data_IF_006235764217
#
_entry.id   IF_006235764217
#
_cell.length_a   1.000
_cell.length_b   1.000
_cell.length_c   1.000
_cell.angle_alpha   90.00
_cell.angle_beta   90.00
_cell.angle_gamma   90.00
#
_symmetry.space_group_name_H-M   'P 1'
#
loop_
_entity.id
_entity.type
_entity.pdbx_description
1 polymer ?
#
# COMPACT_ATOMS: atom_id res chain seq x y z
N UNK A 1 -38.06 31.74 63.73
CA UNK A 1 -37.29 30.05 63.03
C UNK A 1 -36.22 29.76 63.09
N UNK A 2 -36.28 29.16 64.66
CA UNK A 2 -35.06 28.17 65.41
C UNK A 2 -34.01 27.40 64.69
N UNK A 3 -33.20 27.18 65.47
CA UNK A 3 -32.14 27.89 66.64
C UNK A 3 -31.01 27.42 66.25
N UNK A 4 -29.94 28.26 67.27
CA UNK A 4 -28.71 27.60 67.47
C UNK A 4 -28.31 27.23 68.88
N UNK A 5 -27.18 26.77 68.98
CA UNK A 5 -26.55 26.69 70.61
C UNK A 5 -27.24 26.28 71.51
N UNK A 6 -26.67 25.38 72.51
CA UNK A 6 -25.27 25.28 73.18
C UNK A 6 -24.22 23.99 73.33
N UNK A 7 -22.99 24.67 73.57
CA UNK A 7 -21.93 23.61 74.48
C UNK A 7 -21.97 23.20 75.66
N UNK A 8 -21.19 22.21 76.30
CA UNK A 8 -20.61 21.99 76.84
C UNK A 8 -19.58 20.71 77.67
N UNK A 9 -17.80 20.58 77.48
CA UNK A 9 -17.01 20.20 78.23
C UNK A 9 -17.37 18.57 78.84
N UNK A 10 -16.14 17.58 79.20
CA UNK A 10 -14.91 17.76 79.43
C UNK A 10 -14.09 16.36 79.72
N UNK A 11 -12.75 16.41 79.11
CA UNK A 11 -11.95 15.81 79.52
C UNK A 11 -11.59 14.11 79.96
N UNK A 12 -10.77 13.02 79.10
CA UNK A 12 -9.68 12.64 79.76
C UNK A 12 -9.44 11.44 78.82
N UNK A 13 -7.87 11.30 78.75
CA UNK A 13 -7.00 10.21 78.42
C UNK A 13 -5.91 9.85 79.16
N UNK A 14 -5.24 9.19 79.31
CA UNK A 14 -4.59 8.09 78.67
C UNK A 14 -4.15 6.78 79.58
N UNK A 15 -3.97 5.54 79.54
CA UNK A 15 -2.90 4.45 79.41
C UNK A 15 -3.45 3.12 79.02
N UNK A 16 -2.55 2.80 78.51
CA UNK A 16 -0.99 2.01 78.26
C UNK A 16 -0.45 0.68 78.78
N UNK A 17 -0.43 -0.16 78.22
CA UNK A 17 -0.10 -1.42 78.81
C UNK A 17 -0.91 -2.93 78.91
N UNK A 18 -1.23 -4.04 78.52
CA UNK A 18 0.50 -4.86 78.06
C UNK A 18 0.02 -6.22 76.83
N UNK A 19 0.97 -6.19 76.07
CA UNK A 19 1.40 -7.09 75.20
C UNK A 19 1.62 -8.71 76.53
N UNK A 20 0.99 -9.73 75.54
CA UNK A 20 1.54 -10.76 75.64
C UNK A 20 0.22 -11.77 75.41
N UNK A 21 0.43 -12.25 74.00
CA UNK A 21 -1.12 -13.82 73.98
C UNK A 21 -0.43 -13.96 72.37
N UNK A 22 0.89 -13.49 72.56
CA UNK A 22 1.11 -14.56 70.75
C UNK A 22 1.19 -15.78 71.00
N UNK A 23 0.63 -17.00 70.49
CA UNK A 23 1.44 -18.42 70.01
C UNK A 23 0.08 -19.14 71.20
N UNK A 24 -0.68 -19.63 70.28
CA UNK A 24 -1.12 -21.02 69.76
C UNK A 24 -2.22 -20.76 69.19
N UNK A 25 -2.74 -20.07 67.93
CA UNK A 25 -4.01 -19.94 67.25
C UNK A 25 -3.49 -20.34 65.94
N UNK A 26 -2.20 -20.48 65.48
CA UNK A 26 -1.74 -20.67 64.01
C UNK A 26 -1.67 -22.23 63.56
N UNK A 27 -2.00 -23.16 64.74
CA UNK A 27 -1.98 -24.75 63.77
C UNK A 27 -3.05 -25.10 63.78
N UNK A 28 -4.63 -25.20 63.61
CA UNK A 28 -5.44 -25.79 63.29
C UNK A 28 -6.70 -24.82 62.46
N UNK A 29 -6.10 -24.23 61.47
CA UNK A 29 -7.10 -23.94 60.05
C UNK A 29 -6.54 -24.54 58.70
N UNK A 30 -6.17 -25.44 58.60
CA UNK A 30 -5.43 -25.80 57.40
C UNK A 30 -5.72 -27.80 57.16
N UNK A 31 -7.00 -27.58 56.88
CA UNK A 31 -8.15 -28.61 56.65
C UNK A 31 -9.31 -28.19 55.63
N UNK A 32 -9.61 -27.73 54.89
CA UNK A 32 -10.44 -27.05 54.73
C UNK A 32 -10.26 -26.62 52.89
N UNK A 33 -9.57 -27.08 52.86
CA UNK A 33 -9.23 -26.43 51.09
C UNK A 33 -9.33 -27.37 49.62
N UNK A 34 -10.55 -27.85 49.37
CA UNK A 34 -11.28 -28.45 48.08
C UNK A 34 -12.37 -28.43 48.14
N UNK A 35 -12.70 -27.62 47.20
CA UNK A 35 -14.26 -27.90 46.19
C UNK A 35 -14.10 -26.35 45.33
N UNK A 36 -13.34 -26.39 44.48
CA UNK A 36 -14.47 -25.75 42.85
C UNK A 36 -14.73 -24.30 43.00
N UNK A 37 -13.20 -23.52 42.49
CA UNK A 37 -13.65 -22.48 40.86
C UNK A 37 -12.16 -22.74 40.53
N UNK A 38 -12.60 -23.23 39.15
CA UNK A 38 -11.43 -23.19 38.55
C UNK A 38 -11.95 -21.98 37.59
N UNK A 39 -11.17 -20.79 37.99
CA UNK A 39 -11.26 -19.92 37.04
C UNK A 39 -10.50 -20.52 35.65
N UNK A 40 -11.28 -20.63 34.76
CA UNK A 40 -10.48 -20.67 33.60
C UNK A 40 -9.70 -19.60 33.09
N UNK A 41 -8.84 -19.21 33.43
CA UNK A 41 -7.31 -18.57 32.81
C UNK A 41 -7.71 -18.65 31.31
N UNK A 42 -8.26 -17.98 31.01
CA UNK A 42 -8.07 -18.05 29.40
C UNK A 42 -7.32 -16.46 29.18
N UNK A 43 -5.81 -17.17 28.25
CA UNK A 43 -4.46 -16.49 28.37
C UNK A 43 -4.89 -15.25 27.37
N UNK A 44 -5.27 -13.96 27.95
CA UNK A 44 -5.23 -12.66 27.06
C UNK A 44 -4.23 -12.61 26.28
N UNK A 45 -4.76 -12.95 25.27
CA UNK A 45 -3.93 -13.21 23.72
C UNK A 45 -4.25 -11.23 23.15
N UNK A 46 -3.50 -10.48 23.92
CA UNK A 46 -2.29 -9.36 23.85
C UNK A 46 -3.03 -8.72 22.24
N UNK A 47 -3.83 -7.78 22.31
CA UNK A 47 -4.49 -7.08 21.34
C UNK A 47 -2.93 -6.31 20.53
N UNK A 48 -1.65 -6.11 21.13
CA UNK A 48 -0.97 -5.04 20.98
C UNK A 48 -0.06 -6.07 19.83
N UNK A 49 -0.12 -7.23 19.37
CA UNK A 49 0.51 -7.84 18.57
C UNK A 49 0.24 -7.31 16.59
N UNK A 50 -1.56 -7.81 17.24
CA UNK A 50 -2.04 -7.56 15.74
C UNK A 50 -2.04 -6.18 15.09
N UNK A 51 -1.74 -5.18 15.30
CA UNK A 51 -0.93 -4.18 14.64
C UNK A 51 -0.17 -4.01 13.43
N UNK A 52 1.04 -4.86 14.27
CA UNK A 52 2.77 -5.38 14.09
C UNK A 52 2.55 -6.66 12.64
N UNK A 53 1.35 -7.39 12.93
CA UNK A 53 1.05 -8.68 11.77
C UNK A 53 0.42 -7.61 10.55
N UNK A 54 -0.41 -6.81 10.86
CA UNK A 54 -0.89 -6.39 9.86
C UNK A 54 -0.05 -5.39 8.99
N UNK A 55 1.00 -5.00 10.29
CA UNK A 55 2.20 -3.75 9.69
C UNK A 55 2.84 -4.85 8.69
N UNK A 56 2.87 -5.60 8.96
CA UNK A 56 4.11 -7.15 8.45
C UNK A 56 3.32 -7.19 6.83
N UNK A 57 2.36 -7.76 7.06
CA UNK A 57 1.06 -8.20 6.14
C UNK A 57 1.24 -6.78 4.53
N UNK A 58 1.15 -5.93 4.99
CA UNK A 58 0.76 -4.41 4.36
C UNK A 58 2.08 -3.75 4.36
N UNK A 59 2.88 -3.88 3.91
CA UNK A 59 4.27 -2.41 4.01
C UNK A 59 4.13 -1.39 3.84
N UNK A 60 3.11 -1.13 3.17
CA UNK A 60 2.60 0.68 3.02
C UNK A 60 1.56 0.80 3.98
N UNK A 61 1.30 0.32 5.03
CA UNK A 61 0.37 0.02 6.19
C UNK A 61 1.87 1.30 7.36
N UNK A 62 2.85 1.23 7.07
CA UNK A 62 4.12 1.61 7.93
C UNK A 62 4.17 3.09 7.39
N UNK A 63 4.16 3.37 6.34
CA UNK A 63 3.58 4.38 5.50
C UNK A 63 2.62 5.05 5.52
N UNK A 64 1.49 4.70 6.26
CA UNK A 64 0.19 6.10 6.54
C UNK A 64 0.59 6.94 7.61
N UNK A 65 -0.48 8.29 7.36
CA UNK A 65 -0.12 9.24 8.41
C UNK A 65 -0.52 8.43 9.58
N UNK A 66 -0.24 9.00 10.81
CA UNK A 66 -0.54 9.05 12.15
C UNK A 66 -2.09 9.01 12.38
N UNK A 67 -2.85 9.78 11.75
CA UNK A 67 -4.13 10.36 12.01
C UNK A 67 -5.14 9.37 11.27
N UNK A 68 -4.35 8.59 10.55
CA UNK A 68 -5.27 6.85 9.99
C UNK A 68 -5.22 5.99 10.61
N UNK A 69 -4.18 6.23 12.01
CA UNK A 69 -3.78 5.21 12.98
C UNK A 69 -5.25 4.82 14.08
N UNK A 70 -5.70 5.64 14.46
CA UNK A 70 -6.80 5.28 15.55
C UNK A 70 -7.98 4.53 14.56
N UNK A 71 -8.03 4.52 13.32
CA UNK A 71 -9.05 4.04 12.48
C UNK A 71 -8.63 2.64 12.15
N UNK A 72 -7.30 2.57 11.72
CA UNK A 72 -7.16 0.70 12.09
C UNK A 72 -7.04 -0.11 13.15
N UNK A 73 -6.70 0.94 14.26
CA UNK A 73 -6.82 0.30 15.85
C UNK A 73 -7.91 -0.22 15.92
N UNK A 74 -9.35 0.75 15.49
CA UNK A 74 -10.62 0.50 15.65
C UNK A 74 -10.85 -0.50 14.74
N UNK A 75 -10.51 -0.64 13.97
CA UNK A 75 -11.10 -1.60 12.99
C UNK A 75 -10.52 -3.16 13.61
N UNK A 76 -9.22 -3.12 14.15
CA UNK A 76 -8.70 -4.58 14.60
C UNK A 76 -9.32 -4.66 15.56
N UNK A 77 -10.16 -3.73 16.13
CA UNK A 77 -10.49 -4.21 17.74
C UNK A 77 -12.25 -4.39 17.34
N UNK A 78 -12.81 -4.49 16.34
CA UNK A 78 -13.84 -4.55 15.86
C UNK A 78 -14.17 -6.29 15.13
N UNK A 79 -13.20 -6.38 14.41
CA UNK A 79 -13.17 -7.36 13.59
C UNK A 79 -11.83 -8.48 14.16
N UNK A 80 -10.95 -8.64 14.85
CA UNK A 80 -10.39 -9.57 14.90
C UNK A 80 -10.15 -9.88 16.35
N UNK A 81 -11.85 -10.47 16.95
CA UNK A 81 -11.46 -10.36 18.32
C UNK A 81 -11.66 -12.20 18.37
N UNK A 82 -10.75 -12.53 19.78
CA UNK A 82 -10.66 -13.50 19.78
C UNK A 82 -11.32 -15.02 19.27
N UNK A 83 -12.31 -14.97 19.44
CA UNK A 83 -13.56 -15.67 18.47
C UNK A 83 -13.65 -15.60 17.29
N UNK A 84 -13.21 -14.73 16.54
CA UNK A 84 -13.25 -14.34 15.44
C UNK A 84 -12.13 -15.11 14.69
N UNK A 85 -10.53 -15.10 15.14
CA UNK A 85 -10.07 -15.40 15.07
C UNK A 85 -9.68 -17.23 14.99
N UNK A 86 -10.01 -17.34 16.09
CA UNK A 86 -10.56 -18.87 16.18
C UNK A 86 -11.33 -19.76 15.41
N UNK A 87 -12.34 -19.16 15.09
CA UNK A 87 -13.18 -19.87 13.71
C UNK A 87 -12.60 -20.41 12.88
N UNK A 88 -11.99 -19.28 12.32
CA UNK A 88 -11.12 -19.55 11.16
C UNK A 88 -10.16 -20.43 10.98
N UNK A 89 -9.52 -20.73 11.99
CA UNK A 89 -8.28 -21.52 12.60
C UNK A 89 -9.00 -23.28 12.33
N UNK A 90 -10.61 -23.43 12.44
CA UNK A 90 -11.19 -24.43 12.70
C UNK A 90 -11.32 -25.04 11.28
N UNK A 91 -11.77 -23.71 10.94
CA UNK A 91 -12.20 -23.90 9.22
C UNK A 91 -11.14 -24.52 8.30
N UNK A 92 -9.98 -23.86 9.01
CA UNK A 92 -8.55 -24.57 8.39
C UNK A 92 -7.72 -26.06 8.63
N UNK A 93 -7.88 -26.67 9.78
CA UNK A 93 -7.30 -27.44 10.68
C UNK A 93 -8.00 -28.63 10.34
N UNK A 94 -7.64 -29.25 9.44
CA UNK A 94 -8.04 -30.94 9.02
C UNK A 94 -7.23 -32.06 10.12
N UNK A 95 -6.15 -31.27 10.92
CA UNK A 95 -5.19 -32.30 12.18
C UNK A 95 -5.52 -31.26 13.18
N UNK A 96 -5.54 -31.98 14.36
CA UNK A 96 -6.05 -31.27 15.93
C UNK A 96 -4.51 -30.80 16.42
N UNK A 97 -4.10 -30.09 15.41
CA UNK A 97 -2.57 -29.34 16.57
C UNK A 97 -3.47 -27.76 16.76
N UNK A 98 -2.94 -27.59 17.72
CA UNK A 98 -3.47 -26.14 18.62
C UNK A 98 -2.54 -24.81 17.34
N UNK A 99 -3.20 -24.62 16.01
CA UNK A 99 -2.75 -23.74 15.53
C UNK A 99 -2.79 -22.30 16.00
N UNK A 100 -1.98 -21.44 16.62
CA UNK A 100 -1.80 -20.18 16.49
C UNK A 100 -2.73 -19.66 15.61
N UNK A 101 -3.68 -18.67 14.97
CA UNK A 101 -4.19 -18.30 14.06
C UNK A 101 -3.02 -17.07 13.51
N UNK A 102 -2.17 -17.05 12.34
CA UNK A 102 -1.11 -16.65 11.72
C UNK A 102 -2.39 -15.44 10.92
N UNK A 103 -2.07 -14.63 11.51
CA UNK A 103 -2.79 -13.34 10.40
C UNK A 103 -2.38 -13.55 8.56
N UNK A 104 -3.66 -13.72 7.50
CA UNK A 104 -3.09 -13.94 6.68
C UNK A 104 -3.29 -12.82 6.09
N UNK A 105 -2.95 -12.48 4.57
CA UNK A 105 -3.64 -11.58 4.06
C UNK A 105 -5.08 -11.95 2.99
N UNK A 106 -5.69 -13.11 3.11
CA UNK A 106 -6.67 -13.31 2.47
C UNK A 106 -7.45 -13.19 3.60
N UNK A 107 -7.19 -13.87 4.58
CA UNK A 107 -7.81 -13.17 6.23
C UNK A 107 -8.13 -11.85 6.50
N UNK A 108 -7.42 -10.72 6.06
CA UNK A 108 -8.04 -9.72 5.97
C UNK A 108 -8.44 -9.08 5.14
N UNK A 109 -8.29 -9.05 4.06
CA UNK A 109 -9.11 -9.04 2.96
C UNK A 109 -10.65 -9.77 3.11
N UNK A 110 -10.96 -10.53 3.58
CA UNK A 110 -12.69 -11.03 3.89
C UNK A 110 -12.41 -10.16 5.00
N UNK A 111 -11.90 -10.35 6.19
CA UNK A 111 -12.46 -8.91 7.56
C UNK A 111 -12.88 -7.59 6.74
N UNK A 112 -12.20 -7.03 6.15
CA UNK A 112 -12.35 -5.48 5.15
C UNK A 112 -13.27 -5.40 4.58
N UNK A 113 -13.72 -6.76 3.82
CA UNK A 113 -14.73 -6.77 2.68
C UNK A 113 -15.85 -6.96 3.95
N UNK A 114 -16.04 -7.82 5.07
CA UNK A 114 -17.08 -7.76 6.02
C UNK A 114 -17.14 -6.36 6.76
N UNK A 115 -16.49 -5.54 7.00
CA UNK A 115 -16.47 -4.69 7.54
C UNK A 115 -17.19 -3.35 6.80
N UNK A 116 -16.99 -3.67 5.51
CA UNK A 116 -17.41 -2.32 4.74
C UNK A 116 -18.55 -2.92 3.65
N UNK A 117 -18.70 -3.80 3.73
CA UNK A 117 -20.43 -4.11 3.53
C UNK A 117 -21.24 -4.23 5.13
N UNK A 118 -20.88 -4.44 5.96
CA UNK A 118 -21.70 -3.61 7.17
C UNK A 118 -21.97 -2.59 7.56
N UNK A 119 -21.17 -1.55 7.23
CA UNK A 119 -21.03 0.01 7.03
C UNK A 119 -22.28 0.39 6.11
N UNK A 120 -22.05 -0.33 4.90
CA UNK A 120 -23.10 -0.10 3.53
C UNK A 120 -24.68 -0.25 4.07
N UNK A 121 -24.49 -1.29 5.53
CA UNK A 121 -25.93 -2.11 5.48
C UNK A 121 -26.52 -0.89 7.09
N UNK A 122 -25.85 -0.67 7.34
CA UNK A 122 -26.06 -0.02 8.47
C UNK A 122 -26.17 1.56 8.26
N UNK A 123 -26.00 2.00 7.15
CA UNK A 123 -26.36 3.36 6.59
C UNK A 123 -27.69 3.66 5.77
N UNK A 124 -28.64 2.34 6.10
CA UNK A 124 -29.66 2.62 5.11
C UNK A 124 -30.72 2.48 6.71
N UNK A 125 -29.91 2.63 7.61
CA UNK A 125 -30.62 2.23 9.03
C UNK A 125 -30.60 3.60 10.22
N UNK A 126 -29.94 4.54 9.34
CA UNK A 126 -30.26 5.24 10.74
C UNK A 126 -28.98 6.03 11.68
N UNK A 127 -27.45 5.48 10.94
CA UNK A 127 -26.44 6.54 11.24
C UNK A 127 -25.88 7.20 10.47
N UNK A 128 -25.14 7.96 11.29
CA UNK A 128 -24.11 9.01 9.88
C UNK A 128 -23.19 8.42 9.93
N UNK A 129 -22.49 7.95 8.88
CA UNK A 129 -21.03 7.62 8.52
C UNK A 129 -20.05 8.20 9.34
N UNK A 130 -19.41 7.38 10.15
CA UNK A 130 -17.84 8.58 10.37
C UNK A 130 -16.87 8.17 9.02
N UNK A 131 -16.66 9.18 8.20
CA UNK A 131 -16.05 9.16 6.83
C UNK A 131 -14.95 8.77 6.96
N UNK A 132 -14.08 9.24 7.35
CA UNK A 132 -12.43 8.72 7.96
C UNK A 132 -12.47 7.76 8.18
N UNK A 133 -12.99 7.28 8.98
CA UNK A 133 -13.01 5.33 8.96
C UNK A 133 -12.87 4.70 7.75
N UNK A 134 -14.89 4.98 6.78
CA UNK A 134 -15.10 4.49 5.70
C UNK A 134 -13.80 5.00 4.86
N UNK A 135 -13.33 5.58 4.66
CA UNK A 135 -12.37 5.79 3.73
C UNK A 135 -10.89 5.09 3.41
N UNK A 136 -10.67 5.31 5.18
CA UNK A 136 -9.56 4.52 5.89
C UNK A 136 -10.00 3.03 5.39
N UNK A 137 -10.81 2.43 5.47
CA UNK A 137 -11.36 1.07 5.56
C UNK A 137 -11.17 1.14 3.52
N UNK A 138 -11.76 1.70 2.54
CA UNK A 138 -11.55 1.41 1.53
C UNK A 138 -9.90 1.33 0.94
N UNK A 139 -9.35 2.29 1.28
CA UNK A 139 -7.69 2.09 1.26
C UNK A 139 -7.12 1.08 1.78
N UNK A 140 -7.33 0.48 2.87
CA UNK A 140 -6.56 -0.45 3.41
C UNK A 140 -6.94 -1.69 2.44
N UNK A 141 -8.03 -1.69 2.01
CA UNK A 141 -9.07 -2.92 1.28
C UNK A 141 -8.23 -2.93 -0.44
N UNK A 142 -7.98 -1.53 -0.52
CA UNK A 142 -7.34 -1.65 -2.14
C UNK A 142 -6.11 -1.81 -2.24
N UNK A 143 -5.76 -1.52 -0.70
CA UNK A 143 -3.51 -1.47 -0.55
C UNK A 143 -3.47 -3.30 -0.95
N UNK A 144 -4.58 -3.82 0.04
CA UNK A 144 -4.48 -5.23 0.22
C UNK A 144 -4.51 -6.16 -0.49
N UNK A 145 -5.83 -5.98 -1.75
CA UNK A 145 -5.98 -6.44 -2.91
C UNK A 145 -4.91 -6.19 -4.04
N UNK A 146 -3.90 -4.80 -3.73
CA UNK A 146 -3.06 -4.54 -4.79
C UNK A 146 -1.65 -5.48 -3.89
N UNK A 147 -1.34 -5.80 -3.08
CA UNK A 147 -0.34 -6.65 -2.38
C UNK A 147 -0.81 -8.37 -2.91
N UNK A 148 -2.02 -8.75 -2.82
CA UNK A 148 -2.20 -10.07 -3.31
C UNK A 148 -2.07 -10.11 -4.99
N UNK A 149 -1.67 -9.02 -5.67
CA UNK A 149 -1.38 -8.86 -7.27
C UNK A 149 -2.20 -10.19 -8.14
N UNK A 150 -3.47 -10.03 -7.95
CA UNK A 150 -4.37 -11.18 -8.71
C UNK A 150 -5.14 -9.71 -9.64
N UNK A 151 -5.23 -10.61 -11.02
CA UNK A 151 -6.15 -9.36 -11.91
C UNK A 151 -7.04 -8.91 -11.34
N UNK A 152 -8.32 -9.59 -10.75
CA UNK A 152 -9.57 -8.86 -10.42
C UNK A 152 -9.41 -8.02 -9.11
N UNK A 153 -8.19 -8.61 -8.22
CA UNK A 153 -7.92 -7.88 -7.24
C UNK A 153 -7.42 -6.04 -8.09
N UNK A 154 -6.89 -6.19 -8.75
CA UNK A 154 -6.41 -5.08 -9.27
C UNK A 154 -7.52 -3.99 -10.34
N UNK A 155 -8.52 -4.76 -10.71
CA UNK A 155 -9.74 -3.84 -11.28
C UNK A 155 -10.66 -3.80 -9.76
N UNK A 156 -10.50 -4.18 -8.99
CA UNK A 156 -11.48 -3.63 -7.51
C UNK A 156 -10.55 -2.53 -6.70
N UNK A 157 -9.30 -2.56 -6.93
CA UNK A 157 -7.92 -1.48 -5.76
C UNK A 157 -8.62 -1.00 -6.78
N UNK A 158 -8.68 -0.57 -7.91
CA UNK A 158 -8.79 1.10 -8.91
C UNK A 158 -10.45 1.26 -8.49
N UNK A 159 -11.48 0.67 -8.65
CA UNK A 159 -12.49 0.43 -7.99
C UNK A 159 -12.53 1.04 -6.42
N UNK A 160 -12.01 1.06 -5.98
CA UNK A 160 -11.85 0.97 -3.97
C UNK A 160 -11.41 3.02 -4.07
N UNK A 161 -10.19 2.64 -4.98
CA UNK A 161 -9.58 4.26 -4.90
C UNK A 161 -10.23 5.23 -5.61
N UNK A 162 -11.63 4.97 -6.12
CA UNK A 162 -12.46 5.77 -6.99
C UNK A 162 -13.41 6.38 -6.29
N UNK A 163 -14.01 5.49 -5.68
CA UNK A 163 -14.86 5.28 -4.30
C UNK A 163 -14.51 6.20 -3.47
N UNK A 164 -13.17 6.49 -3.27
CA UNK A 164 -12.55 7.26 -2.20
C UNK A 164 -12.74 8.48 -2.54
N UNK A 165 -12.15 8.54 -4.03
CA UNK A 165 -12.55 10.15 -4.59
C UNK A 165 -13.23 10.38 -4.70
N UNK A 166 -14.88 9.73 -4.79
CA UNK A 166 -16.20 10.36 -5.39
C UNK A 166 -16.71 11.03 -3.65
N UNK A 167 -16.65 10.00 -2.76
CA UNK A 167 -16.59 10.17 -1.31
C UNK A 167 -16.00 11.42 -0.87
N UNK A 168 -14.67 11.54 -1.15
CA UNK A 168 -14.12 12.88 -0.79
C UNK A 168 -14.54 14.43 -1.45
N UNK A 169 -14.77 13.97 -2.80
CA UNK A 169 -15.24 14.99 -3.49
C UNK A 169 -16.46 15.59 -3.34
N UNK A 170 -17.71 14.70 -2.89
CA UNK A 170 -18.85 15.10 -2.05
C UNK A 170 -19.15 15.69 -1.15
N UNK A 171 -18.16 14.96 0.33
CA UNK A 171 -18.07 15.72 1.34
C UNK A 171 -16.23 16.72 1.67
N UNK A 172 -16.67 17.63 1.56
CA UNK A 172 -15.44 18.61 1.47
C UNK A 172 -14.46 18.31 3.12
N UNK A 173 -14.92 17.89 4.12
CA UNK A 173 -14.26 17.98 5.23
C UNK A 173 -13.03 16.38 5.11
N UNK A 174 -13.12 15.99 4.12
CA UNK A 174 -12.03 14.90 4.42
C UNK A 174 -11.07 14.98 3.16
N UNK A 175 -10.88 16.17 2.61
CA UNK A 175 -9.73 16.25 1.64
C UNK A 175 -8.89 15.79 1.78
N UNK A 176 -7.85 15.68 2.87
CA UNK A 176 -7.07 15.44 3.11
C UNK A 176 -6.80 14.24 3.27
N UNK A 177 -7.72 13.47 2.72
CA UNK A 177 -7.61 11.89 2.34
C UNK A 177 -7.50 11.78 0.66
N UNK A 178 -7.20 12.70 0.36
CA UNK A 178 -7.47 12.68 -1.60
C UNK A 178 -5.77 12.38 -1.32
N UNK A 179 -4.41 12.76 -0.73
CA UNK A 179 -3.73 12.82 -0.82
C UNK A 179 -3.00 11.03 -0.77
N UNK A 180 -4.45 10.19 0.09
CA UNK A 180 -4.03 8.68 0.46
C UNK A 180 -4.88 7.84 -1.02
N UNK A 181 -5.51 8.23 -1.83
CA UNK A 181 -6.19 8.00 -2.99
C UNK A 181 -5.41 7.70 -3.76
N UNK A 182 -4.51 9.37 -3.92
CA UNK A 182 -3.24 8.88 -4.99
C UNK A 182 -2.17 8.37 -4.56
N UNK A 183 -1.74 8.07 -3.18
CA UNK A 183 -0.89 7.05 -3.03
C UNK A 183 -1.29 5.81 -2.69
N UNK A 184 -2.00 5.13 -3.07
CA UNK A 184 -2.81 4.00 -3.35
C UNK A 184 -3.12 3.66 -4.38
N UNK A 185 -3.62 4.44 -5.38
CA UNK A 185 -3.32 4.50 -6.79
C UNK A 185 -1.58 4.20 -7.03
N UNK A 186 -0.74 5.26 -6.47
CA UNK A 186 0.71 5.02 -7.62
C UNK A 186 0.94 3.77 -6.94
N UNK A 187 0.84 2.88 -5.91
CA UNK A 187 1.01 1.25 -5.30
C UNK A 187 0.83 0.83 -6.37
N UNK A 188 -0.76 0.84 -6.79
CA UNK A 188 -1.43 -0.10 -7.83
C UNK A 188 -0.74 -0.18 -9.22
N UNK A 189 -0.51 1.26 -9.75
CA UNK A 189 0.02 0.93 -11.05
C UNK A 189 1.71 0.68 -10.67
N UNK A 190 2.25 0.67 -9.91
CA UNK A 190 3.91 -0.33 -9.82
C UNK A 190 3.21 -1.60 -9.14
N UNK A 191 2.47 -2.05 -8.45
CA UNK A 191 2.31 -3.17 -8.79
C UNK A 191 2.23 -4.04 -10.19
N UNK A 192 1.38 -3.33 -10.86
CA UNK A 192 0.95 -3.42 -12.57
C UNK A 192 2.42 -3.38 -13.36
N UNK A 193 3.65 -2.68 -12.83
CA UNK A 193 4.49 -2.65 -13.48
C UNK A 193 3.95 -1.12 -14.82
N UNK A 194 3.14 -0.27 -14.27
CA UNK A 194 2.98 0.74 -15.22
C UNK A 194 3.55 2.04 -14.11
N UNK A 195 4.83 2.13 -13.74
CA UNK A 195 6.24 2.83 -13.03
C UNK A 195 5.82 4.21 -13.92
N UNK A 196 5.64 4.51 -14.80
CA UNK A 196 5.22 5.80 -14.88
C UNK A 196 3.96 6.59 -14.41
N UNK A 197 2.90 5.79 -14.58
CA UNK A 197 1.56 6.07 -14.06
C UNK A 197 1.53 5.91 -12.68
N UNK A 198 2.15 5.25 -12.14
CA UNK A 198 2.43 5.19 -10.62
C UNK A 198 3.74 6.68 -10.04
N UNK A 199 4.23 6.60 -10.81
CA UNK A 199 4.73 8.00 -10.84
C UNK A 199 4.26 9.22 -10.42
N UNK A 200 3.00 9.88 -11.79
CA UNK A 200 2.25 10.56 -12.00
C UNK A 200 1.31 10.88 -10.66
N UNK A 201 0.91 9.45 -10.30
CA UNK A 201 -0.08 9.17 -9.13
C UNK A 201 0.91 9.83 -7.75
N UNK A 202 1.75 9.23 -7.77
CA UNK A 202 2.78 9.56 -5.91
C UNK A 202 2.67 11.63 -6.58
N UNK A 203 3.60 12.15 -7.08
CA UNK A 203 3.60 13.40 -7.29
C UNK A 203 1.85 14.56 -7.73
N UNK A 204 0.92 13.39 -7.55
CA UNK A 204 -0.03 14.22 -6.90
C UNK A 204 -0.49 13.91 -5.86
N UNK A 205 -0.32 12.74 -5.24
CA UNK A 205 -0.32 12.69 -3.51
C UNK A 205 0.74 13.28 -2.64
N UNK A 206 1.47 13.82 -3.34
CA UNK A 206 2.49 15.20 -2.88
C UNK A 206 2.17 16.23 -2.72
N UNK A 207 1.58 16.49 -4.29
CA UNK A 207 0.92 17.99 -4.46
C UNK A 207 -0.19 17.94 -3.25
N UNK A 208 -0.87 17.21 -3.22
CA UNK A 208 -2.37 16.51 -2.40
C UNK A 208 -1.56 17.60 -0.54
N UNK A 209 -0.59 16.99 -0.30
CA UNK A 209 0.05 17.31 1.15
C UNK A 209 0.64 18.70 1.34
N UNK A 210 0.84 19.23 0.27
CA UNK A 210 1.01 20.78 -0.06
C UNK A 210 0.72 21.77 1.13
N UNK A 211 2.00 22.61 1.55
CA UNK A 211 1.45 23.88 2.64
C UNK A 211 0.21 23.83 3.58
N UNK A 212 -0.66 22.81 3.83
CA UNK A 212 -1.19 22.78 5.24
C UNK A 212 -0.89 22.64 5.83
N UNK A 213 -0.96 23.81 6.70
CA UNK A 213 -1.19 24.23 8.19
C UNK A 213 -2.37 23.84 9.06
N UNK A 214 -3.18 23.09 8.36
CA UNK A 214 -4.32 22.20 9.17
C UNK A 214 -4.56 21.13 9.30
N UNK A 215 -5.29 21.01 10.68
CA UNK A 215 -5.17 19.65 11.49
C UNK A 215 -5.94 18.51 10.61
N UNK A 216 -4.43 17.77 10.35
CA UNK A 216 -4.48 16.71 9.41
C UNK A 216 -5.10 15.39 9.82
N UNK A 217 -6.35 14.79 9.51
CA UNK A 217 -7.02 13.43 9.82
C UNK A 217 -7.35 14.40 11.13
N UNK A 218 -8.16 15.05 11.80
CA UNK A 218 -8.55 14.97 13.04
C UNK A 218 -7.70 14.96 14.13
N UNK A 219 -6.10 15.04 14.06
CA UNK A 219 -4.96 14.90 14.58
C UNK A 219 -4.90 16.75 15.25
N UNK A 220 -4.74 17.11 16.64
CA UNK A 220 -4.13 17.96 16.85
C UNK A 220 -2.35 18.44 16.50
N UNK A 221 -2.40 19.39 15.67
CA UNK A 221 -0.58 19.06 15.53
C UNK A 221 0.44 19.32 17.02
N UNK A 222 -0.37 19.98 17.49
CA UNK A 222 0.52 19.69 19.35
C UNK A 222 0.99 18.97 20.08
N UNK A 223 0.32 18.09 19.48
CA UNK A 223 0.09 16.33 19.71
C UNK A 223 1.53 15.61 19.11
N UNK A 224 1.66 16.18 17.61
CA UNK A 224 2.47 15.54 16.57
C UNK A 224 3.80 16.41 15.95
N UNK A 225 4.76 17.17 16.50
CA UNK A 225 5.19 17.85 15.50
C UNK A 225 5.95 17.72 13.72
N UNK A 226 5.79 15.89 13.72
CA UNK A 226 6.16 15.19 12.37
C UNK A 226 5.60 14.88 11.75
N UNK A 227 4.02 14.94 11.98
CA UNK A 227 2.90 14.28 11.10
C UNK A 227 2.97 14.36 9.62
N UNK A 228 3.18 15.90 9.01
CA UNK A 228 3.61 15.60 7.81
C UNK A 228 4.79 15.11 6.74
N UNK A 229 5.80 15.66 7.55
CA UNK A 229 6.88 15.60 7.31
C UNK A 229 7.57 13.74 7.10
N UNK A 230 6.87 13.20 7.94
CA UNK A 230 6.62 11.41 8.01
C UNK A 230 6.54 10.94 6.42
N UNK A 231 5.28 11.28 6.23
CA UNK A 231 4.42 10.41 5.17
C UNK A 231 5.09 11.11 3.85
N UNK A 232 5.56 12.52 4.10
CA UNK A 232 6.36 13.19 2.61
C UNK A 232 7.59 12.36 2.63
N UNK A 233 8.16 12.30 3.53
CA UNK A 233 9.94 11.53 3.12
C UNK A 233 9.30 10.23 2.41
N UNK A 234 8.54 9.30 3.14
CA UNK A 234 8.13 8.29 2.69
C UNK A 234 7.88 8.37 0.95
N UNK A 235 7.28 9.02 0.79
CA UNK A 235 6.13 9.30 -0.24
C UNK A 235 7.89 9.55 -1.47
N UNK A 236 8.10 10.76 -1.40
CA UNK A 236 9.77 10.57 -2.10
C UNK A 236 10.68 9.56 -2.09
N UNK A 237 10.68 8.52 -1.05
CA UNK A 237 11.25 7.15 -1.24
C UNK A 237 11.05 6.64 -1.95
N UNK A 238 9.05 6.63 -2.58
CA UNK A 238 8.57 5.65 -3.56
C UNK A 238 8.59 6.38 -4.49
N UNK A 239 8.77 7.55 -4.82
CA UNK A 239 8.85 8.32 -6.52
C UNK A 239 10.34 7.93 -6.57
N UNK A 240 11.47 7.90 -5.65
CA UNK A 240 12.88 7.71 -6.11
C UNK A 240 13.18 6.21 -6.02
N UNK A 241 12.42 5.37 -5.60
CA UNK A 241 12.26 3.42 -5.95
C UNK A 241 12.01 4.04 -7.20
N UNK A 242 10.52 4.54 -7.19
CA UNK A 242 9.80 4.22 -8.83
C UNK A 242 10.48 4.84 -9.91
N UNK A 243 11.32 5.81 -10.11
CA UNK A 243 12.32 6.37 -10.92
C UNK A 243 13.11 5.47 -11.41
N UNK A 244 13.45 4.59 -10.07
CA UNK A 244 15.27 3.53 -10.28
C UNK A 244 14.61 2.54 -10.80
N UNK A 245 12.77 1.77 -10.39
CA UNK A 245 12.94 0.89 -11.58
C UNK A 245 12.11 1.55 -12.69
N UNK A 246 11.87 2.57 -13.00
CA UNK A 246 12.13 3.29 -14.49
C UNK A 246 13.06 2.71 -15.09
N UNK A 247 14.08 3.38 -14.72
CA UNK A 247 15.63 3.20 -15.31
C UNK A 247 15.91 1.54 -15.32
N UNK A 248 15.28 0.72 -14.47
CA UNK A 248 15.83 -0.53 -14.60
C UNK A 248 15.02 -1.34 -15.40
N UNK A 249 13.59 -1.56 -15.07
CA UNK A 249 13.09 -2.26 -15.56
C UNK A 249 11.74 -2.23 -16.70
N UNK A 250 11.70 -0.78 -17.38
CA UNK A 250 10.94 -0.51 -18.36
C UNK A 250 11.81 -0.42 -19.50
N UNK A 251 11.06 -1.77 -20.36
CA UNK A 251 11.71 -1.72 -21.67
C UNK A 251 11.46 -0.72 -22.74
N UNK A 252 9.62 -0.08 -22.64
CA UNK A 252 9.48 1.06 -23.18
C UNK A 252 9.55 2.28 -22.67
N UNK A 253 10.75 3.27 -23.75
CA UNK A 253 11.51 4.50 -23.47
C UNK A 253 10.33 5.73 -23.77
N UNK A 254 9.18 5.26 -23.81
CA UNK A 254 8.88 6.31 -23.80
C UNK A 254 7.95 6.47 -22.47
N UNK A 255 8.55 7.77 -21.70
CA UNK A 255 8.08 8.32 -20.36
C UNK A 255 6.35 8.13 -19.88
N UNK A 256 5.13 8.48 -20.77
CA UNK A 256 4.29 8.18 -20.31
C UNK A 256 3.60 6.84 -20.65
N UNK A 257 4.28 5.60 -20.55
CA UNK A 257 4.04 4.32 -20.99
C UNK A 257 3.01 3.67 -20.16
N UNK A 258 2.19 3.45 -20.11
CA UNK A 258 1.34 2.80 -19.20
C UNK A 258 1.61 1.40 -19.09
N UNK A 259 2.61 0.63 -20.17
CA UNK A 259 2.63 -1.12 -20.22
C UNK A 259 4.29 -1.13 -20.04
N UNK A 260 4.73 -0.48 -19.38
CA UNK A 260 6.29 -0.45 -19.72
C UNK A 260 7.41 -1.71 -19.46
N UNK A 261 6.23 -3.08 -19.44
CA UNK A 261 7.40 -3.65 -18.88
C UNK A 261 7.49 -4.54 -19.66
N UNK A 262 8.90 -5.74 -19.69
CA UNK A 262 9.01 -6.83 -20.54
C UNK A 262 8.16 -7.60 -20.72
N UNK A 263 7.11 -8.09 -20.04
CA UNK A 263 5.95 -8.90 -20.29
C UNK A 263 5.18 -8.25 -21.15
N UNK A 264 5.07 -7.72 -21.20
CA UNK A 264 4.11 -6.56 -22.42
C UNK A 264 4.86 -6.29 -23.37
N UNK A 265 6.34 -6.54 -23.79
CA UNK A 265 6.89 -6.59 -24.76
C UNK A 265 7.22 -8.04 -25.83
N UNK A 266 7.98 -8.62 -24.49
CA UNK A 266 8.69 -9.54 -24.98
C UNK A 266 7.76 -11.05 -24.91
N UNK A 267 6.70 -11.47 -24.09
CA UNK A 267 6.05 -12.55 -23.41
C UNK A 267 4.70 -12.64 -23.59
N UNK A 268 4.32 -11.44 -24.29
CA UNK A 268 2.28 -11.31 -24.02
C UNK A 268 2.19 -11.95 -25.43
N UNK A 269 1.16 -12.78 -25.62
CA UNK A 269 0.50 -13.16 -26.77
C UNK A 269 -0.56 -12.61 -27.53
N UNK A 270 -0.49 -11.70 -26.84
CA UNK A 270 -1.91 -10.30 -27.44
C UNK A 270 -1.07 -9.43 -28.13
N UNK A 271 0.41 -9.79 -28.45
CA UNK A 271 1.37 -8.37 -28.68
C UNK A 271 1.27 -7.77 -29.84
N UNK A 272 0.97 -6.17 -29.81
CA UNK A 272 0.62 -5.77 -30.78
C UNK A 272 1.98 -5.25 -31.76
N UNK A 273 3.32 -5.41 -31.52
CA UNK A 273 4.62 -4.96 -31.70
C UNK A 273 5.19 -3.94 -30.77
N UNK A 274 6.76 -3.79 -31.23
CA UNK A 274 7.26 -3.24 -30.91
C UNK A 274 8.22 -2.44 -31.84
N UNK A 275 8.78 -1.13 -31.47
CA UNK A 275 9.73 -0.24 -32.24
C UNK A 275 11.22 -0.70 -31.28
N UNK A 276 12.15 -0.98 -32.43
CA UNK A 276 13.49 -0.97 -31.65
C UNK A 276 14.36 0.41 -32.45
N UNK A 277 15.10 0.63 -31.76
CA UNK A 277 16.17 1.57 -32.31
C UNK A 277 17.24 1.26 -31.78
N UNK A 278 18.34 1.29 -33.04
CA UNK A 278 19.70 0.61 -32.24
C UNK A 278 21.13 1.68 -32.45
N UNK A 279 21.81 1.79 -31.82
CA UNK A 279 22.84 3.31 -32.04
C UNK A 279 23.95 2.25 -32.22
N UNK A 280 25.53 2.89 -32.78
CA UNK A 280 26.49 2.65 -33.26
C UNK A 280 27.19 2.28 -31.56
N UNK A 281 27.07 2.30 -30.72
CA UNK A 281 27.66 2.14 -29.04
C UNK A 281 26.96 1.00 -28.69
N UNK A 282 25.32 0.14 -29.60
CA UNK A 282 24.76 -1.31 -29.34
C UNK A 282 24.11 -0.42 -28.12
N UNK A 283 23.80 0.33 -28.22
CA UNK A 283 22.29 0.80 -26.92
C UNK A 283 21.12 0.79 -27.86
N UNK A 284 20.37 -0.16 -26.76
CA UNK A 284 18.75 -0.44 -27.82
C UNK A 284 17.97 -0.01 -27.11
N UNK A 285 16.94 1.04 -27.62
CA UNK A 285 15.53 1.65 -26.90
C UNK A 285 14.52 1.35 -27.80
N UNK A 286 13.57 0.61 -26.76
CA UNK A 286 12.39 0.23 -27.39
C UNK A 286 11.05 1.12 -26.95
N UNK A 287 10.13 1.16 -28.11
CA UNK A 287 9.13 1.21 -27.57
C UNK A 287 7.64 0.17 -28.27
N UNK A 288 6.48 0.63 -27.51
CA UNK A 288 5.33 0.09 -28.42
C UNK A 288 5.15 1.03 -29.30
N UNK A 289 4.29 0.45 -30.27
CA UNK A 289 3.79 1.01 -32.00
C UNK A 289 3.18 2.34 -31.23
N UNK A 290 2.28 2.27 -30.36
CA UNK A 290 1.34 4.06 -29.95
C UNK A 290 2.32 4.54 -29.27
N UNK A 291 3.27 4.16 -28.59
CA UNK A 291 4.37 5.02 -28.02
C UNK A 291 5.55 5.57 -28.94
N UNK A 292 5.49 5.04 -29.47
CA UNK A 292 6.47 5.56 -30.38
C UNK A 292 5.92 6.92 -31.34
N UNK A 293 4.46 6.33 -32.22
CA UNK A 293 4.03 7.19 -32.40
C UNK A 293 3.46 8.34 -31.61
N UNK A 294 3.13 8.12 -29.94
CA UNK A 294 3.03 9.58 -29.68
C UNK A 294 4.65 10.00 -28.97
N UNK A 295 5.30 9.49 -28.77
CA UNK A 295 6.61 10.01 -28.83
C UNK A 295 7.06 10.71 -29.76
N UNK A 296 7.26 10.41 -31.21
CA UNK A 296 7.62 10.97 -31.94
C UNK A 296 6.66 12.51 -32.44
N UNK A 297 5.03 12.22 -32.13
CA UNK A 297 4.35 13.54 -32.63
C UNK A 297 4.50 14.44 -31.49
N UNK A 298 5.53 13.91 -30.21
CA UNK A 298 5.52 15.23 -29.60
C UNK A 298 6.96 15.41 -29.17
N UNK A 299 7.82 14.95 -30.12
CA UNK A 299 9.48 15.50 -29.83
C UNK A 299 9.90 15.98 -31.22
N UNK A 300 9.23 15.29 -32.78
CA UNK A 300 9.69 15.27 -33.66
C UNK A 300 8.52 15.66 -34.67
N UNK A 301 7.64 16.07 -34.39
CA UNK A 301 6.45 16.58 -35.26
C UNK A 301 6.29 16.34 -36.84
N UNK A 302 6.00 15.81 -37.45
CA UNK A 302 6.13 15.83 -39.11
C UNK A 302 7.41 14.90 -39.19
N UNK A 303 8.44 14.51 -38.58
CA UNK A 303 9.13 13.72 -38.91
C UNK A 303 9.00 11.51 -39.48
N UNK A 304 9.68 11.66 -40.35
CA UNK A 304 9.57 10.29 -40.69
C UNK A 304 10.13 9.68 -40.17
N UNK A 305 9.66 8.51 -39.88
CA UNK A 305 10.90 6.99 -39.46
C UNK A 305 12.19 6.71 -40.15
N UNK A 306 12.61 7.04 -41.10
CA UNK A 306 13.82 7.48 -42.13
C UNK A 306 14.80 8.34 -41.19
N UNK A 307 13.53 9.35 -40.86
CA UNK A 307 14.82 10.55 -40.27
C UNK A 307 15.63 10.42 -39.19
N UNK A 308 15.47 9.49 -38.45
CA UNK A 308 16.54 8.98 -37.63
C UNK A 308 17.49 8.39 -37.73
N UNK A 309 17.78 7.78 -38.71
CA UNK A 309 18.75 7.61 -39.27
C UNK A 309 19.83 8.31 -39.21
N UNK A 310 20.96 8.40 -38.89
CA UNK A 310 22.40 9.39 -38.57
C UNK A 310 21.84 9.87 -36.88
N UNK A 311 20.37 10.08 -36.01
CA UNK A 311 20.37 11.00 -35.72
C UNK A 311 20.90 10.65 -34.03
N UNK A 312 21.10 11.35 -33.06
CA UNK A 312 21.77 10.88 -31.60
C UNK A 312 20.88 10.30 -30.74
N UNK A 313 21.63 9.22 -30.31
CA UNK A 313 21.20 7.91 -29.59
C UNK A 313 19.76 8.82 -28.24
N UNK A 314 18.57 7.78 -28.51
CA UNK A 314 17.64 8.52 -27.18
C UNK A 314 17.61 8.06 -25.68
N UNK A 315 18.99 6.94 -25.52
CA UNK A 315 19.39 7.25 -24.35
C UNK A 315 19.91 8.58 -24.02
N UNK A 316 19.85 8.51 -23.08
CA UNK A 316 20.38 10.29 -22.36
C UNK A 316 22.26 9.54 -22.13
N UNK A 317 22.72 10.09 -22.27
CA UNK A 317 24.79 10.44 -21.89
C UNK A 317 25.17 9.23 -23.06
N UNK A 318 24.16 8.82 -24.29
CA UNK A 318 24.77 8.45 -25.37
C UNK A 318 24.90 8.92 -26.82
N UNK A 319 26.57 8.97 -26.72
CA UNK A 319 27.01 9.64 -27.84
C UNK A 319 26.94 9.22 -29.41
N UNK A 320 26.77 7.52 -29.23
CA UNK A 320 26.30 6.98 -30.66
C UNK A 320 24.94 7.59 -31.30
N UNK A 321 25.29 7.56 -33.21
CA UNK A 321 24.27 7.88 -33.86
C UNK A 321 23.40 7.01 -33.70
N UNK A 322 22.32 7.05 -33.94
CA UNK A 322 21.43 5.61 -34.60
C UNK A 322 21.52 5.14 -36.10
N UNK A 323 21.85 4.08 -36.20
CA UNK A 323 22.01 3.02 -36.93
C UNK A 323 21.44 1.82 -37.73
N UNK A 324 20.46 1.68 -36.76
CA UNK A 324 19.15 0.97 -36.99
C UNK A 324 18.35 0.74 -36.61
N UNK A 325 16.38 0.96 -37.24
CA UNK A 325 15.50 0.52 -36.35
C UNK A 325 14.48 -0.61 -37.22
N UNK A 326 13.69 -1.16 -36.26
CA UNK A 326 13.21 -1.84 -36.88
C UNK A 326 11.85 -1.85 -36.07
N UNK A 327 10.70 -2.01 -36.95
CA UNK A 327 9.03 -2.55 -36.67
C UNK A 327 9.53 -3.95 -36.71
N UNK A 328 9.19 -4.13 -35.20
CA UNK A 328 8.41 -5.84 -35.21
C UNK A 328 7.05 -5.44 -35.28
N UNK A 329 6.19 -6.71 -35.53
CA UNK A 329 4.72 -6.49 -35.46
C UNK A 329 4.78 -7.93 -34.55
N UNK A 330 3.35 -8.83 -35.09
CA UNK A 330 2.45 -9.85 -34.28
C UNK A 330 4.02 -10.86 -34.24
N UNK A 331 3.94 -12.20 -33.45
CA UNK A 331 5.23 -12.80 -33.40
C UNK A 331 6.03 -13.38 -34.61
N UNK A 332 7.03 -12.96 -35.09
CA UNK A 332 7.82 -13.26 -36.79
C UNK A 332 7.94 -12.31 -37.42
N UNK A 333 6.89 -11.58 -37.80
CA UNK A 333 7.32 -10.21 -38.81
C UNK A 333 8.16 -9.09 -38.24
N UNK A 334 9.39 -8.90 -38.80
CA UNK A 334 10.00 -7.86 -38.61
C UNK A 334 10.58 -7.21 -39.99
N UNK A 335 10.00 -5.33 -39.87
CA UNK A 335 10.18 -4.38 -40.85
C UNK A 335 11.38 -3.85 -40.52
N UNK A 336 12.52 -3.56 -41.19
CA UNK A 336 13.59 -2.95 -41.08
C UNK A 336 13.19 -1.75 -42.06
N UNK A 337 13.12 -0.84 -40.83
CA UNK A 337 12.62 0.79 -41.33
C UNK A 337 14.17 1.52 -42.37
N UNK A 338 15.31 1.31 -41.48
CA UNK A 338 16.41 1.45 -41.69
C UNK A 338 17.70 0.74 -41.20
N UNK A 339 19.03 0.23 -41.75
CA UNK A 339 20.14 -0.02 -41.25
C UNK A 339 21.00 0.72 -42.29
N UNK A 340 21.74 1.59 -41.36
CA UNK A 340 23.10 1.86 -41.96
C UNK A 340 24.56 1.11 -41.89
N UNK A 341 24.80 0.44 -43.39
CA UNK A 341 25.90 -0.44 -43.38
C UNK A 341 27.02 0.18 -43.38
N UNK A 342 28.00 -0.06 -42.37
CA UNK A 342 29.01 1.15 -42.59
C UNK A 342 29.86 0.32 -43.65
N UNK A 343 30.39 0.72 -44.65
CA UNK A 343 31.50 0.59 -45.84
C UNK A 343 32.23 -0.27 -45.36
N UNK A 344 32.73 -0.53 -44.20
CA UNK A 344 33.57 -1.46 -43.56
C UNK A 344 33.29 -3.15 -43.15
N UNK A 345 32.16 -2.67 -43.18
CA UNK A 345 31.66 -4.34 -42.68
C UNK A 345 30.28 -5.00 -44.00
N UNK A 346 31.20 -5.06 -45.53
CA UNK A 346 31.02 -6.01 -46.29
C UNK A 346 31.31 -7.37 -46.00
N UNK A 347 30.26 -7.67 -44.81
CA UNK A 347 29.93 -9.06 -44.74
C UNK A 347 29.62 -9.96 -45.40
N UNK A 348 30.34 -10.31 -46.64
CA UNK A 348 29.89 -11.15 -48.17
C UNK A 348 28.14 -11.63 -47.28
N UNK A 349 27.39 -11.65 -48.11
CA UNK A 349 26.14 -12.83 -48.36
C UNK A 349 26.42 -13.87 -48.94
N UNK A 350 27.56 -14.92 -48.84
CA UNK A 350 27.75 -15.96 -49.47
C UNK A 350 28.04 -16.92 -48.53
N UNK A 351 27.51 -17.01 -47.35
CA UNK A 351 27.77 -17.92 -46.04
C UNK A 351 26.40 -18.88 -45.17
N UNK A 352 25.38 -17.75 -45.86
CA UNK A 352 23.97 -18.46 -44.85
C UNK A 352 23.34 -20.13 -45.73
N UNK A 353 23.98 -20.45 -46.39
CA UNK A 353 23.44 -21.29 -47.40
C UNK A 353 24.61 -22.35 -47.65
N UNK A 354 25.66 -23.48 -47.21
CA UNK A 354 25.65 -24.07 -47.32
C UNK A 354 26.72 -24.88 -46.14
N UNK A 355 25.90 -25.63 -45.07
CA UNK A 355 26.41 -26.62 -44.68
C UNK A 355 25.11 -27.38 -43.13
#
# INVERSE_FOLDING_TARGET
>A
MDSLSEEFFTSRAPTVEEQTKEEIKNKVEKSTDQLGKQEKDTPDLVPVNLLLEVKKLLTAINTLPKGVVPHIKKFLQENFSFQIMQREVAANSQNGEEIVPVLTLRFLITQLEAALRNIQATNYTAHQINVGYYLTLLFLYGVALTERGKKEDYTEAENKFLVMKMVIQENEICENFMSLVYFGRGLLRCAQKRYNGGLLEFHKSLQEIGDTNDHWFDIDPTEDEDLPTTFKDLLNDFIKTTESNIMKQTICSYLDCERSCEADILKNTNYKGFFQLMCSKSCCVYFHKICWKKFKNLKYPGENDQAFSGKKCLKEGCTGDMVRMLQCDVPGIVKILFEVVRKDEYITIENLGAR
#
